data_IF_368585096259
#
_entry.id   IF_368585096259
#
_cell.length_a   1.000
_cell.length_b   1.000
_cell.length_c   1.000
_cell.angle_alpha   90.00
_cell.angle_beta   90.00
_cell.angle_gamma   90.00
#
_symmetry.space_group_name_H-M   'P 1'
#
loop_
_entity.id
_entity.type
_entity.pdbx_description
1 polymer ?
#
# COMPACT_ATOMS: atom_id res chain seq x y z
N UNK A 1 2.93 -16.47 -3.57
CA UNK A 1 2.97 -15.28 -2.74
C UNK A 1 4.45 -15.30 -1.71
N UNK A 2 4.98 -15.17 -1.49
CA UNK A 2 5.74 -14.50 -0.32
C UNK A 2 6.20 -13.31 -0.16
N UNK A 3 5.71 -13.00 1.30
CA UNK A 3 6.68 -11.93 2.63
C UNK A 3 7.60 -11.27 2.11
N UNK A 4 8.22 -10.57 0.86
CA UNK A 4 9.82 -9.82 0.67
C UNK A 4 10.35 -8.98 1.85
N UNK A 5 9.32 -7.61 2.55
CA UNK A 5 9.21 -7.46 3.33
C UNK A 5 8.33 -6.65 4.12
N UNK A 6 8.53 -7.10 5.51
CA UNK A 6 7.31 -6.61 6.91
C UNK A 6 8.22 -5.35 7.05
N UNK A 7 6.91 -3.84 6.93
CA UNK A 7 7.07 -2.86 7.38
C UNK A 7 6.19 -2.58 8.85
N UNK A 8 5.13 -3.82 8.99
CA UNK A 8 4.55 -3.27 10.61
C UNK A 8 2.94 -3.01 10.16
N UNK A 9 3.51 -1.65 11.00
CA UNK A 9 2.72 -0.25 10.86
C UNK A 9 3.45 0.83 10.26
N UNK A 10 4.29 1.04 10.07
CA UNK A 10 5.24 2.01 9.61
C UNK A 10 3.89 3.22 9.21
N UNK A 11 3.26 4.52 9.99
CA UNK A 11 2.77 5.24 9.20
C UNK A 11 3.84 6.53 9.24
N UNK A 12 3.05 7.23 7.36
CA UNK A 12 4.00 7.95 7.12
C UNK A 12 2.33 9.21 6.66
N UNK A 13 2.69 10.75 7.82
CA UNK A 13 2.12 11.70 7.71
C UNK A 13 2.06 12.55 6.37
N UNK A 14 1.03 12.49 5.55
CA UNK A 14 0.86 13.08 4.63
C UNK A 14 0.10 14.23 4.39
N UNK A 15 0.49 15.47 4.62
CA UNK A 15 -0.80 16.81 3.98
C UNK A 15 -0.11 16.71 2.50
N UNK A 16 -1.77 17.47 2.10
CA UNK A 16 -1.90 17.69 0.62
C UNK A 16 -1.37 18.97 -0.04
N UNK A 17 -0.59 19.82 1.01
CA UNK A 17 0.07 20.98 1.00
C UNK A 17 1.73 20.65 0.79
N UNK A 18 2.29 19.45 0.93
CA UNK A 18 3.66 19.12 1.02
C UNK A 18 4.13 18.55 -0.20
N UNK A 19 5.22 19.00 -1.19
CA UNK A 19 5.97 18.74 -2.62
C UNK A 19 6.03 17.02 -2.33
N UNK A 20 6.66 16.61 -1.23
CA UNK A 20 7.41 15.19 -1.10
C UNK A 20 6.03 14.44 -1.68
N UNK A 21 5.58 13.78 -2.77
CA UNK A 21 4.72 12.94 -3.08
C UNK A 21 5.28 11.27 -3.09
N UNK A 22 6.27 11.19 -3.26
CA UNK A 22 7.38 10.08 -3.33
C UNK A 22 8.51 9.85 -2.16
N UNK A 23 8.07 8.56 -1.54
CA UNK A 23 9.02 7.59 -0.82
C UNK A 23 9.75 6.24 -1.54
N UNK A 24 10.93 6.04 -1.50
CA UNK A 24 11.38 4.94 -1.78
C UNK A 24 11.41 4.05 -0.49
N UNK A 25 11.25 3.08 -0.64
CA UNK A 25 10.91 1.58 0.18
C UNK A 25 12.39 0.63 -0.41
N UNK A 26 13.13 0.36 0.15
CA UNK A 26 14.30 -0.24 0.69
C UNK A 26 14.09 -2.17 0.61
N UNK A 27 14.73 -2.99 0.13
CA UNK A 27 13.97 -4.52 0.33
C UNK A 27 15.16 -5.64 -0.41
N UNK A 28 15.63 -6.54 0.02
CA UNK A 28 16.03 -7.12 -0.63
C UNK A 28 17.06 -6.71 -1.94
N UNK A 29 17.97 -5.68 -1.27
CA UNK A 29 19.33 -4.82 -2.61
C UNK A 29 18.45 -4.27 -3.55
N UNK A 30 17.26 -4.22 -3.46
CA UNK A 30 16.42 -3.22 -4.55
C UNK A 30 15.56 -2.38 -4.03
N UNK A 31 14.94 -1.44 -4.66
CA UNK A 31 14.47 -0.16 -3.95
C UNK A 31 13.07 -0.21 -4.95
N UNK A 32 11.70 0.53 -4.27
CA UNK A 32 10.70 0.59 -5.17
C UNK A 32 10.34 2.04 -4.68
N UNK A 33 9.74 2.86 -5.35
CA UNK A 33 9.47 4.21 -6.08
C UNK A 33 7.93 4.13 -5.30
N UNK A 34 7.19 4.56 -4.48
CA UNK A 34 5.89 4.46 -4.17
C UNK A 34 5.93 6.43 -4.22
N UNK A 35 4.88 6.64 -4.89
CA UNK A 35 4.28 7.81 -5.30
C UNK A 35 2.36 7.57 -3.54
N UNK A 36 3.08 8.58 -3.19
CA UNK A 36 2.17 8.73 -1.94
C UNK A 36 0.27 9.22 -2.06
N UNK A 37 0.73 10.03 -2.96
CA UNK A 37 -0.84 10.40 -4.10
C UNK A 37 -1.76 9.51 -4.80
N UNK A 38 -1.07 8.39 -5.37
CA UNK A 38 -1.58 7.44 -6.00
C UNK A 38 -2.67 6.59 -4.93
N UNK A 39 -1.71 6.13 -3.41
CA UNK A 39 -2.29 5.30 -2.31
C UNK A 39 -3.76 6.18 -1.91
N UNK A 40 -3.77 7.67 -2.01
CA UNK A 40 -4.62 8.07 -1.47
C UNK A 40 -5.76 8.65 -2.31
N UNK A 41 -5.32 8.76 -3.99
CA UNK A 41 -6.28 8.43 -4.57
C UNK A 41 -7.17 7.11 -5.24
N UNK A 42 -6.63 6.37 -5.14
CA UNK A 42 -6.91 5.00 -4.79
C UNK A 42 -8.48 4.60 -4.04
N UNK A 43 -8.83 5.54 -2.99
CA UNK A 43 -9.39 5.25 -2.08
C UNK A 43 -10.92 6.22 -2.24
N UNK A 44 -10.47 6.71 -3.72
CA UNK A 44 -11.61 7.82 -3.81
C UNK A 44 -12.01 7.23 -5.52
N UNK A 45 -10.51 7.01 -6.22
CA UNK A 45 -10.92 6.90 -7.66
C UNK A 45 -11.52 5.27 -7.58
N UNK A 46 -11.04 4.64 -7.14
CA UNK A 46 -10.88 3.08 -7.16
C UNK A 46 -9.78 2.28 -8.21
N UNK A 47 -8.71 1.74 -7.60
CA UNK A 47 -7.18 1.93 -8.14
C UNK A 47 -6.35 0.61 -7.37
N UNK A 48 -7.00 0.03 -6.89
CA UNK A 48 -6.47 -1.77 -6.01
C UNK A 48 -6.44 -2.51 -7.54
N UNK A 49 -5.56 -3.29 -7.44
CA UNK A 49 -5.36 -4.59 -7.87
C UNK A 49 -6.89 -5.46 -8.25
N UNK A 50 -7.14 -5.12 -9.80
CA UNK A 50 -9.05 -5.27 -10.21
C UNK A 50 -9.36 -6.21 -9.11
N UNK A 51 -10.57 -6.29 -8.81
CA UNK A 51 -11.19 -7.37 -8.54
C UNK A 51 -11.23 -8.50 -9.17
N UNK A 52 -10.31 -9.71 -8.90
CA UNK A 52 -9.81 -11.41 -9.66
C UNK A 52 -9.39 -12.32 -8.55
N UNK A 53 -8.84 -13.22 -8.89
CA UNK A 53 -8.64 -14.41 -7.97
C UNK A 53 -7.46 -13.87 -7.18
N UNK A 54 -6.57 -13.01 -7.78
CA UNK A 54 -5.15 -12.36 -7.09
C UNK A 54 -5.84 -11.83 -5.91
N UNK A 55 -6.90 -10.49 -6.11
CA UNK A 55 -6.79 -9.42 -4.88
C UNK A 55 -7.75 -10.15 -3.58
N UNK A 56 -8.57 -11.71 -4.03
CA UNK A 56 -9.02 -12.21 -3.04
C UNK A 56 -7.78 -13.35 -2.60
N UNK A 57 -7.10 -13.88 -2.98
CA UNK A 57 -5.69 -14.63 -2.46
C UNK A 57 -4.71 -13.73 -1.79
N UNK A 58 -4.74 -12.33 -2.14
CA UNK A 58 -4.48 -11.41 -1.10
C UNK A 58 -4.85 -11.56 0.22
N UNK A 59 -6.35 -10.93 0.07
CA UNK A 59 -7.19 -11.03 1.11
C UNK A 59 -7.01 -12.08 2.05
N UNK A 60 -7.09 -13.04 1.35
CA UNK A 60 -7.31 -14.62 2.09
C UNK A 60 -5.57 -14.59 2.83
N UNK A 61 -4.59 -14.99 1.99
CA UNK A 61 -2.91 -14.96 2.81
C UNK A 61 -2.45 -14.03 3.72
N UNK A 62 -3.69 -12.63 3.77
CA UNK A 62 -3.45 -11.71 4.87
C UNK A 62 -4.37 -11.96 5.93
N UNK A 63 -5.10 -12.79 5.82
CA UNK A 63 -6.45 -12.71 6.79
C UNK A 63 -6.86 -11.41 6.65
N UNK A 64 -7.46 -10.81 5.91
CA UNK A 64 -7.84 -9.47 5.85
C UNK A 64 -9.44 -10.02 5.18
N UNK A 65 -10.34 -10.31 5.57
CA UNK A 65 -11.63 -10.54 5.68
C UNK A 65 -12.61 -9.00 5.80
N UNK A 66 -13.52 -9.43 5.41
CA UNK A 66 -14.58 -8.54 5.02
C UNK A 66 -15.42 -7.82 6.45
N UNK A 67 -14.97 -8.57 7.84
CA UNK A 67 -15.62 -8.09 9.08
C UNK A 67 -14.05 -8.21 10.18
N UNK A 68 -13.17 -8.19 9.41
CA UNK A 68 -11.90 -7.29 9.81
C UNK A 68 -11.53 -5.83 9.89
N UNK A 69 -11.36 -5.37 11.11
CA UNK A 69 -10.66 -3.65 10.88
C UNK A 69 -9.56 -3.90 10.07
N UNK A 70 -9.53 -2.68 9.28
CA UNK A 70 -8.44 -2.44 8.38
C UNK A 70 -7.14 -2.15 9.89
N UNK A 71 -6.28 -2.58 9.28
CA UNK A 71 -4.51 -2.51 10.58
C UNK A 71 -4.39 -1.30 10.55
N UNK A 72 -4.50 -0.12 9.86
CA UNK A 72 -4.51 1.06 9.63
C UNK A 72 -5.62 1.93 10.59
N UNK A 73 -6.90 1.54 10.13
CA UNK A 73 -8.50 1.84 10.75
C UNK A 73 -8.55 2.55 9.92
N UNK A 74 -8.41 2.48 8.52
CA UNK A 74 -9.08 3.40 7.41
C UNK A 74 -9.38 2.44 6.19
N UNK A 75 -8.54 2.57 4.70
CA UNK A 75 -9.12 1.82 3.60
C UNK A 75 -7.57 1.49 3.54
N UNK A 76 -7.46 -0.31 2.76
CA UNK A 76 -6.76 -0.74 2.60
C UNK A 76 -6.15 -0.97 1.35
N UNK A 77 -5.35 -1.24 0.60
CA UNK A 77 -4.88 -1.33 -0.79
C UNK A 77 -3.77 -2.59 -1.13
N UNK A 78 -3.85 -2.78 -2.65
CA UNK A 78 -2.68 -3.56 -3.29
C UNK A 78 -2.51 -2.79 -4.24
N UNK A 79 -1.31 -2.60 -4.29
CA UNK A 79 -0.62 -1.75 -5.79
C UNK A 79 0.15 -2.87 -6.40
N UNK A 80 0.00 -2.90 -7.76
CA UNK A 80 1.50 -3.75 -8.16
C UNK A 80 2.29 -2.43 -8.58
N UNK A 81 3.36 -2.62 -8.14
CA UNK A 81 4.90 -1.64 -8.22
C UNK A 81 5.73 -2.11 -8.66
N UNK A 82 6.24 -1.25 -9.96
CA UNK A 82 7.96 -2.33 -10.51
C UNK A 82 8.91 -1.46 -9.27
N UNK A 83 9.57 -2.17 -9.39
CA UNK A 83 11.42 -2.52 -8.35
C UNK A 83 11.97 -1.32 -9.78
N UNK A 84 13.44 -0.98 -8.84
CA UNK A 84 14.45 -0.70 -9.76
C UNK A 84 14.64 -1.50 -10.54
N UNK A 85 15.16 -2.20 -10.50
CA UNK A 85 15.66 -3.55 -11.31
C UNK A 85 14.59 -4.22 -12.28
N UNK A 86 13.51 -3.80 -12.25
CA UNK A 86 12.21 -3.63 -12.98
C UNK A 86 11.81 -5.05 -13.00
N UNK A 87 11.50 -5.86 -11.42
CA UNK A 87 10.75 -6.84 -11.49
C UNK A 87 9.52 -6.34 -10.28
N UNK A 88 8.50 -7.19 -10.67
CA UNK A 88 7.17 -6.75 -10.15
C UNK A 88 6.47 -6.96 -8.79
N UNK A 89 6.33 -6.58 -8.15
CA UNK A 89 5.79 -6.37 -6.33
C UNK A 89 4.14 -6.14 -6.76
N UNK A 90 3.87 -6.82 -5.26
CA UNK A 90 2.60 -5.90 -4.91
C UNK A 90 2.89 -5.43 -3.83
N UNK A 91 2.42 -4.05 -3.34
CA UNK A 91 2.33 -3.31 -2.26
C UNK A 91 1.31 -3.43 -1.06
N UNK A 92 1.20 -3.61 -0.70
CA UNK A 92 0.37 -3.88 0.45
C UNK A 92 0.46 -2.50 1.64
N UNK A 93 -0.64 -1.63 1.24
CA UNK A 93 -0.85 -0.26 2.20
C UNK A 93 -2.29 0.09 2.78
N UNK A 94 -1.90 1.09 3.50
CA UNK A 94 -3.70 1.87 4.16
C UNK A 94 -3.48 2.86 3.83
N UNK A 95 -4.56 3.73 4.03
CA UNK A 95 -4.76 5.12 3.91
C UNK A 95 -6.02 5.50 4.85
N UNK A 96 -5.82 6.04 6.17
CA UNK A 96 -6.44 7.02 6.84
C UNK A 96 -6.47 8.53 6.66
N UNK A 97 -8.01 9.06 6.39
CA UNK A 97 -8.14 10.67 6.05
C UNK A 97 -7.97 10.67 8.07
N UNK A 98 -7.51 11.60 8.45
CA UNK A 98 -8.25 12.70 9.39
C UNK A 98 -8.66 14.08 9.40
N UNK A 99 -8.38 14.33 8.23
CA UNK A 99 -9.13 15.70 8.02
C UNK A 99 -8.78 16.16 6.40
N UNK A 100 -9.62 16.82 5.81
CA UNK A 100 -9.66 17.29 4.25
C UNK A 100 -8.52 17.20 3.35
N UNK A 101 -7.77 17.74 4.21
CA UNK A 101 -5.96 17.78 3.67
C UNK A 101 -4.81 16.64 4.33
N UNK A 102 -5.31 16.23 5.14
CA UNK A 102 -4.41 15.43 5.88
C UNK A 102 -4.77 13.47 6.05
N UNK A 103 -3.74 12.86 5.33
CA UNK A 103 -4.00 11.78 5.29
C UNK A 103 -2.38 11.02 5.98
N UNK A 104 -2.79 10.23 6.96
CA UNK A 104 -1.90 8.81 7.38
C UNK A 104 -1.93 7.77 6.40
N UNK A 105 -0.78 7.56 6.04
CA UNK A 105 -0.69 6.68 4.74
C UNK A 105 0.35 5.48 5.83
N UNK A 106 -0.27 4.23 5.84
CA UNK A 106 0.25 3.06 6.17
C UNK A 106 0.69 2.21 5.14
N UNK A 107 2.37 1.61 5.23
CA UNK A 107 3.33 0.73 4.68
C UNK A 107 2.97 -0.72 5.44
N UNK A 108 2.43 -1.60 5.22
CA UNK A 108 2.26 -2.87 5.74
C UNK A 108 3.48 -3.40 5.46
N UNK A 109 3.13 -4.38 4.02
CA UNK A 109 4.28 -5.09 3.48
C UNK A 109 3.92 -4.85 1.77
N UNK A 110 5.84 -5.52 1.57
CA UNK A 110 6.36 -5.78 -0.13
C UNK A 110 5.95 -7.36 -0.67
N UNK A 111 5.06 -7.93 -1.22
CA UNK A 111 5.14 -9.13 -1.82
C UNK A 111 5.54 -9.33 -3.03
N UNK A 112 5.72 -10.32 -3.45
CA UNK A 112 6.06 -11.01 -4.58
C UNK A 112 5.73 -12.29 -4.60
N UNK A 113 4.78 -12.43 -5.93
CA UNK A 113 4.22 -13.86 -6.83
C UNK A 113 5.07 -14.92 -6.41
#
# INVERSE_FOLDING_TARGET
>A
MKIVKDYGNQELSFDNLTVKSNIKLDFLDDEILVELNNIINTQFQGGNIQENEMLQSLKDYLGIGLYSKAPCGGFVNFFKVKSIKGEDFVLYSGVKEVSNSHYLITIHKILKE
#
